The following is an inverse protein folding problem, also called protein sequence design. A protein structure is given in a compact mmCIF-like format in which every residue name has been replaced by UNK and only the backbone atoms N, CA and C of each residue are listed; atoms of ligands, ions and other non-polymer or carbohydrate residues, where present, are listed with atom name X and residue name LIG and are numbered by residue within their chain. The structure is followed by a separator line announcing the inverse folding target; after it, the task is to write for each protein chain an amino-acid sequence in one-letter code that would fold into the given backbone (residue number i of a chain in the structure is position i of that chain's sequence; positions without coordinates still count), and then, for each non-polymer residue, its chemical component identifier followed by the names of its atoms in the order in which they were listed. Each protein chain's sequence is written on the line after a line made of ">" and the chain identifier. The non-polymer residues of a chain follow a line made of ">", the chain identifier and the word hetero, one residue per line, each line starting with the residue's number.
data_IF_259951430017
#
_entry.id   IF_259951430017
#
_cell.length_a   1.000
_cell.length_b   1.000
_cell.length_c   1.000
_cell.angle_alpha   90.00
_cell.angle_beta   90.00
_cell.angle_gamma   90.00
#
_symmetry.space_group_name_H-M   'P 1'
#
loop_
_entity.id
_entity.type
_entity.pdbx_description
1 polymer ?
#
# COMPACT_ATOMS: atom_id res chain seq x y z
N UNK A 1 -43.79 -44.71 -77.03
CA UNK A 1 -44.35 -45.56 -76.29
C UNK A 1 -43.60 -45.46 -74.63
N UNK A 2 -43.66 -45.16 -73.74
CA UNK A 2 -43.80 -45.64 -72.01
C UNK A 2 -42.81 -44.37 -70.83
N UNK A 3 -43.51 -43.90 -70.49
CA UNK A 3 -44.05 -42.72 -69.49
C UNK A 3 -43.36 -43.21 -68.21
N UNK A 4 -41.79 -42.25 -68.27
CA UNK A 4 -41.23 -42.70 -66.65
C UNK A 4 -41.43 -41.44 -65.97
N UNK A 5 -42.69 -41.23 -64.98
CA UNK A 5 -42.93 -40.15 -63.82
C UNK A 5 -41.54 -40.03 -62.77
N UNK A 6 -40.54 -39.17 -63.08
CA UNK A 6 -39.46 -38.63 -62.15
C UNK A 6 -39.88 -38.00 -60.54
N UNK A 7 -40.41 -39.06 -59.44
CA UNK A 7 -40.40 -38.55 -58.18
C UNK A 7 -39.19 -37.33 -57.94
N UNK A 8 -39.75 -36.23 -57.64
CA UNK A 8 -38.78 -35.41 -57.08
C UNK A 8 -39.07 -35.40 -55.37
N UNK A 9 -38.34 -36.22 -55.09
CA UNK A 9 -38.18 -36.48 -53.25
C UNK A 9 -38.06 -34.77 -52.53
N UNK A 10 -38.94 -33.94 -52.27
CA UNK A 10 -38.32 -32.84 -51.26
C UNK A 10 -38.07 -33.45 -49.86
N UNK A 11 -36.63 -32.70 -49.74
CA UNK A 11 -35.68 -32.74 -48.91
C UNK A 11 -36.19 -31.65 -47.52
N UNK A 12 -37.10 -31.67 -46.56
CA UNK A 12 -36.94 -30.63 -45.53
C UNK A 12 -36.01 -30.50 -44.84
N UNK A 13 -35.35 -29.74 -45.05
CA UNK A 13 -34.53 -29.28 -44.44
C UNK A 13 -35.09 -28.90 -42.66
N UNK A 14 -35.15 -29.37 -42.00
CA UNK A 14 -35.17 -28.85 -40.42
C UNK A 14 -34.21 -28.33 -40.36
N UNK A 15 -34.61 -26.97 -40.07
CA UNK A 15 -33.01 -25.90 -39.17
C UNK A 15 -33.61 -26.19 -37.94
N UNK A 16 -32.40 -27.12 -37.20
CA UNK A 16 -31.80 -26.92 -36.21
C UNK A 16 -31.55 -25.56 -35.91
N UNK A 17 -32.81 -25.01 -34.95
CA UNK A 17 -32.08 -23.70 -34.17
C UNK A 17 -31.42 -24.15 -33.33
N UNK A 18 -30.11 -24.37 -32.97
CA UNK A 18 -29.42 -24.73 -31.53
C UNK A 18 -29.70 -23.12 -31.15
N UNK A 19 -30.57 -23.46 -29.87
CA UNK A 19 -30.83 -22.53 -28.79
C UNK A 19 -28.86 -22.15 -28.30
N UNK A 20 -28.79 -21.17 -28.66
CA UNK A 20 -27.26 -20.47 -27.76
C UNK A 20 -28.25 -20.11 -26.69
N UNK A 21 -27.46 -21.25 -25.80
CA UNK A 21 -27.90 -20.91 -24.14
C UNK A 21 -27.08 -19.82 -23.91
N UNK A 22 -28.18 -18.63 -23.64
CA UNK A 22 -27.15 -17.73 -22.72
C UNK A 22 -26.61 -17.84 -21.96
N UNK A 23 -25.39 -18.07 -21.57
CA UNK A 23 -24.49 -18.30 -20.46
C UNK A 23 -25.00 -17.11 -19.96
N UNK A 24 -25.75 -17.04 -18.48
CA UNK A 24 -25.94 -16.46 -17.20
C UNK A 24 -24.74 -16.01 -16.93
N UNK A 25 -24.36 -14.56 -16.96
CA UNK A 25 -23.12 -13.65 -16.15
C UNK A 25 -23.82 -13.70 -14.78
N UNK A 26 -22.52 -14.43 -14.16
CA UNK A 26 -22.40 -14.54 -12.79
C UNK A 26 -21.78 -13.11 -12.41
N UNK A 27 -22.31 -12.45 -12.05
CA UNK A 27 -20.97 -11.16 -11.52
C UNK A 27 -20.33 -11.84 -10.26
N UNK A 28 -19.57 -11.69 -10.72
CA UNK A 28 -17.92 -12.03 -9.36
C UNK A 28 -17.96 -11.18 -8.34
N UNK A 29 -18.29 -11.34 -7.27
CA UNK A 29 -17.56 -10.67 -6.43
C UNK A 29 -16.58 -11.25 -5.32
N UNK A 30 -15.42 -10.37 -5.06
CA UNK A 30 -14.62 -10.80 -4.02
C UNK A 30 -14.90 -11.13 -2.69
N UNK A 31 -16.00 -11.22 -2.22
CA UNK A 31 -16.30 -12.03 -0.79
C UNK A 31 -15.24 -11.54 0.56
N UNK A 32 -13.94 -12.49 -0.42
CA UNK A 32 -12.69 -12.88 0.69
C UNK A 32 -12.01 -11.79 0.88
N UNK A 33 -11.97 -11.04 0.00
CA UNK A 33 -10.87 -9.41 -0.27
C UNK A 33 -11.94 -8.75 1.12
N UNK A 34 -13.20 -8.75 0.45
CA UNK A 34 -13.95 -8.00 1.70
C UNK A 34 -13.73 -8.20 3.43
N UNK A 35 -13.63 -9.54 3.32
CA UNK A 35 -13.48 -10.35 4.00
C UNK A 35 -12.41 -9.89 5.43
N UNK A 36 -11.14 -9.72 4.60
CA UNK A 36 -9.61 -9.61 5.03
C UNK A 36 -9.77 -8.10 5.57
N UNK A 37 -9.97 -7.26 4.48
CA UNK A 37 -10.08 -5.47 4.54
C UNK A 37 -10.74 -5.85 5.99
N UNK A 38 -12.19 -6.46 6.04
CA UNK A 38 -12.96 -5.82 7.84
C UNK A 38 -12.01 -6.74 9.10
N UNK A 39 -11.66 -7.78 8.43
CA UNK A 39 -11.19 -8.31 9.83
C UNK A 39 -9.76 -7.72 10.42
N UNK A 40 -8.73 -7.11 9.25
CA UNK A 40 -7.88 -6.57 9.63
C UNK A 40 -7.80 -4.88 10.11
N UNK A 41 -9.21 -3.99 9.38
CA UNK A 41 -9.62 -3.05 10.02
C UNK A 41 -10.35 -3.36 11.63
N UNK A 42 -11.03 -4.26 11.47
CA UNK A 42 -11.56 -4.75 12.91
C UNK A 42 -10.78 -4.89 14.14
N UNK A 43 -9.52 -5.51 13.86
CA UNK A 43 -8.53 -5.99 14.60
C UNK A 43 -7.64 -4.74 15.03
N UNK A 44 -7.30 -3.68 13.64
CA UNK A 44 -6.54 -2.65 14.14
C UNK A 44 -7.28 -1.19 14.98
N UNK A 45 -9.03 -1.41 14.91
CA UNK A 45 -9.42 -0.49 15.44
C UNK A 45 -9.24 -1.69 17.64
N UNK A 46 -8.84 -2.75 17.45
CA UNK A 46 -9.33 -3.19 18.83
C UNK A 46 -7.48 -3.02 19.39
N UNK A 47 -6.44 -2.93 18.50
CA UNK A 47 -5.38 -2.74 18.90
C UNK A 47 -5.13 -1.47 18.90
N UNK A 48 -5.24 -0.50 18.27
CA UNK A 48 -5.29 1.21 18.53
C UNK A 48 -5.84 1.47 19.94
N UNK A 49 -7.42 1.04 20.58
CA UNK A 49 -7.83 1.16 21.28
C UNK A 49 -6.73 0.65 22.84
N UNK A 50 -6.43 -0.72 22.54
CA UNK A 50 -5.05 -0.63 23.64
C UNK A 50 -4.07 -0.02 22.99
N UNK A 51 -3.73 0.53 22.24
CA UNK A 51 -2.23 1.52 22.20
C UNK A 51 -2.71 2.50 22.75
N UNK A 52 -4.03 3.14 22.41
CA UNK A 52 -3.92 4.84 22.46
C UNK A 52 -5.02 5.27 23.32
N UNK A 53 -4.97 4.31 24.80
CA UNK A 53 -6.28 4.78 25.57
C UNK A 53 -5.48 5.16 26.76
N UNK A 54 -4.49 5.15 27.01
CA UNK A 54 -3.69 5.90 28.02
C UNK A 54 -3.29 7.29 27.87
N UNK A 55 -2.62 7.56 26.54
CA UNK A 55 -2.25 8.91 26.18
C UNK A 55 -3.49 9.68 25.91
N UNK A 56 -4.84 9.17 25.35
CA UNK A 56 -5.75 9.61 24.92
C UNK A 56 -6.19 10.35 26.45
N UNK A 57 -6.61 9.27 27.26
CA UNK A 57 -7.11 9.90 28.55
C UNK A 57 -6.12 11.37 29.07
N UNK A 58 -5.06 10.90 28.94
CA UNK A 58 -4.07 12.33 29.33
C UNK A 58 -4.44 13.44 28.90
N UNK A 59 -4.08 13.25 27.09
CA UNK A 59 -4.26 14.31 26.51
C UNK A 59 -5.50 14.95 26.26
N UNK A 60 -6.31 14.59 26.23
CA UNK A 60 -8.04 14.75 25.77
C UNK A 60 -9.35 14.22 27.07
N UNK A 61 -8.96 13.77 27.70
CA UNK A 61 -10.09 13.39 28.93
C UNK A 61 -10.59 11.96 28.81
N UNK A 62 -10.53 11.50 27.69
CA UNK A 62 -10.87 10.29 27.34
C UNK A 62 -10.17 9.21 26.69
N UNK A 63 -10.67 7.61 26.88
CA UNK A 63 -9.71 6.73 26.27
C UNK A 63 -10.27 6.46 25.27
N UNK A 64 -11.30 6.55 24.91
CA UNK A 64 -11.72 6.55 23.41
C UNK A 64 -11.76 7.77 22.65
N UNK A 65 -11.01 8.88 22.48
CA UNK A 65 -10.93 9.19 21.70
C UNK A 65 -10.21 9.32 20.62
N UNK A 66 -9.20 8.87 20.20
CA UNK A 66 -8.67 7.97 19.13
C UNK A 66 -9.51 6.57 18.25
N UNK A 67 -10.08 6.07 19.29
CA UNK A 67 -10.95 4.73 19.01
C UNK A 67 -12.03 5.51 18.37
N UNK A 68 -12.66 6.33 18.43
CA UNK A 68 -14.07 6.39 17.99
C UNK A 68 -13.96 7.42 16.17
N UNK A 69 -12.75 8.46 16.50
CA UNK A 69 -12.33 9.12 15.82
C UNK A 69 -11.84 8.15 14.65
N UNK A 70 -11.38 7.18 14.59
CA UNK A 70 -11.05 5.84 13.61
C UNK A 70 -12.11 5.10 13.13
N UNK A 71 -12.71 4.94 13.97
CA UNK A 71 -13.99 3.70 13.80
C UNK A 71 -14.96 4.70 12.62
N UNK A 72 -15.63 5.61 12.90
CA UNK A 72 -16.08 6.77 12.20
C UNK A 72 -15.54 6.82 10.91
N UNK A 73 -14.21 7.42 11.09
CA UNK A 73 -13.96 7.02 9.59
C UNK A 73 -13.62 6.22 8.78
N UNK A 74 -13.24 4.80 9.48
CA UNK A 74 -12.95 3.32 9.05
C UNK A 74 -14.23 3.15 8.07
N UNK A 75 -15.57 2.81 9.23
CA UNK A 75 -17.09 2.61 8.41
C UNK A 75 -17.61 3.75 7.29
N UNK A 76 -16.99 5.17 7.12
CA UNK A 76 -17.34 5.62 6.19
C UNK A 76 -16.27 5.22 4.78
N UNK A 77 -15.02 4.66 5.09
CA UNK A 77 -13.92 4.88 4.29
C UNK A 77 -14.42 2.86 3.75
N UNK A 78 -15.09 2.04 4.22
CA UNK A 78 -15.50 1.08 4.02
C UNK A 78 -16.97 1.28 3.26
N UNK A 79 -18.11 2.02 3.15
CA UNK A 79 -18.90 2.38 2.82
C UNK A 79 -18.14 3.03 1.17
N UNK A 80 -17.51 3.60 1.42
CA UNK A 80 -17.06 4.63 0.04
C UNK A 80 -16.02 3.27 -0.62
N UNK A 81 -15.53 2.11 -0.01
CA UNK A 81 -14.64 1.35 -0.92
C UNK A 81 -15.99 0.68 -1.71
N UNK A 82 -16.90 -0.04 -1.08
CA UNK A 82 -18.01 -0.29 -1.91
C UNK A 82 -18.59 0.21 -2.77
N UNK A 83 -18.77 1.82 -2.33
CA UNK A 83 -19.05 2.64 -3.75
C UNK A 83 -18.38 2.39 -4.96
N UNK A 84 -17.21 2.47 -4.83
CA UNK A 84 -15.91 2.98 -5.86
C UNK A 84 -15.96 1.49 -6.40
N UNK A 85 -16.40 0.83 -5.79
CA UNK A 85 -16.56 -0.99 -6.16
C UNK A 85 -17.24 -1.60 -7.37
N UNK A 86 -18.49 -0.16 -7.29
CA UNK A 86 -19.37 -0.26 -8.15
C UNK A 86 -19.41 0.40 -9.48
N UNK A 87 -18.62 1.20 -8.90
CA UNK A 87 -18.05 2.27 -10.35
C UNK A 87 -17.17 1.19 -11.59
N UNK A 88 -16.84 1.53 -12.66
CA UNK A 88 -16.23 1.01 -13.64
C UNK A 88 -14.95 1.59 -13.74
N UNK A 89 -13.60 0.99 -13.18
CA UNK A 89 -12.67 1.44 -13.23
C UNK A 89 -11.99 1.70 -14.32
N UNK A 90 -12.58 1.42 -15.79
CA UNK A 90 -11.98 2.05 -16.69
C UNK A 90 -12.02 3.44 -16.98
N UNK A 91 -13.00 4.19 -16.11
CA UNK A 91 -13.09 5.22 -16.17
C UNK A 91 -11.90 6.65 -15.86
N UNK A 92 -10.95 5.90 -15.01
CA UNK A 92 -10.01 6.33 -14.45
C UNK A 92 -8.29 6.28 -15.67
N UNK A 93 -8.93 5.57 -16.89
CA UNK A 93 -8.47 6.03 -18.07
C UNK A 93 -8.35 7.37 -18.32
N UNK A 94 -9.42 7.94 -18.70
CA UNK A 94 -9.90 9.39 -18.77
C UNK A 94 -9.09 10.31 -18.25
N UNK A 95 -9.07 9.94 -16.60
CA UNK A 95 -8.22 10.98 -15.45
C UNK A 95 -7.47 10.69 -15.07
N UNK A 96 -6.73 9.55 -15.73
CA UNK A 96 -5.33 9.43 -15.34
C UNK A 96 -4.10 10.63 -15.20
N UNK A 97 -4.49 11.14 -15.86
CA UNK A 97 -3.43 12.26 -16.60
C UNK A 97 -4.16 13.76 -15.84
N UNK A 98 -4.99 13.74 -15.48
CA UNK A 98 -5.84 15.38 -14.58
C UNK A 98 -5.34 14.15 -13.05
N UNK A 99 -5.33 12.98 -13.07
CA UNK A 99 -5.11 12.37 -11.48
C UNK A 99 -3.36 13.00 -10.80
N UNK A 100 -2.33 12.46 -12.46
CA UNK A 100 -1.02 12.73 -12.21
C UNK A 100 -0.77 14.18 -11.39
N UNK A 101 -1.42 15.18 -12.51
CA UNK A 101 -1.00 16.64 -12.64
C UNK A 101 -1.51 17.10 -10.74
N UNK A 102 -2.76 16.84 -10.65
CA UNK A 102 -3.60 17.18 -9.65
C UNK A 102 -2.27 16.60 -8.22
N UNK A 103 -1.74 15.65 -8.15
CA UNK A 103 -1.28 14.90 -7.45
C UNK A 103 0.39 15.92 -7.34
N UNK A 104 0.77 16.43 -8.49
CA UNK A 104 2.19 17.20 -8.60
C UNK A 104 1.44 18.57 -7.86
N UNK A 105 -0.08 19.17 -8.41
CA UNK A 105 0.14 20.67 -7.81
C UNK A 105 0.25 20.42 -6.07
N UNK A 106 -0.85 19.21 -5.85
CA UNK A 106 -0.94 19.39 -3.76
C UNK A 106 0.04 19.58 -3.11
N UNK A 107 1.42 18.04 -3.93
CA UNK A 107 2.50 18.07 -3.46
C UNK A 107 3.17 19.57 -3.16
N UNK A 108 3.08 20.26 -4.74
CA UNK A 108 3.44 21.46 -4.68
C UNK A 108 3.09 22.76 -3.39
N UNK A 109 1.52 22.33 -3.23
CA UNK A 109 1.11 23.29 -2.52
C UNK A 109 1.64 22.80 -1.17
N UNK A 110 1.77 22.08 -0.58
CA UNK A 110 2.81 22.14 0.44
C UNK A 110 3.75 22.73 1.13
N UNK A 111 4.51 23.52 0.44
CA UNK A 111 5.17 24.30 0.59
C UNK A 111 5.04 26.06 0.61
N UNK A 112 4.02 25.68 0.27
CA UNK A 112 2.67 27.27 0.91
C UNK A 112 2.35 27.40 1.89
N UNK A 113 1.82 28.73 2.91
CA UNK A 113 1.37 28.74 3.86
C UNK A 113 0.37 27.76 4.30
N UNK A 114 -0.52 27.12 3.32
CA UNK A 114 -1.44 25.83 3.71
C UNK A 114 -0.89 24.89 4.24
N UNK A 115 0.19 24.63 3.76
CA UNK A 115 0.96 23.35 4.75
C UNK A 115 1.56 23.29 5.97
N UNK A 116 1.29 22.33 6.72
CA UNK A 116 1.56 22.32 7.96
C UNK A 116 2.85 21.44 8.13
N UNK A 117 3.31 21.53 9.36
CA UNK A 117 4.74 21.02 9.95
C UNK A 117 4.09 20.31 10.91
N UNK A 118 4.70 18.91 10.97
CA UNK A 118 4.73 17.64 11.59
C UNK A 118 5.94 17.47 11.75
N UNK A 119 6.85 17.44 13.16
CA UNK A 119 8.09 16.72 13.80
C UNK A 119 9.02 17.62 12.52
N UNK A 120 9.26 18.87 12.59
CA UNK A 120 10.00 19.17 11.59
C UNK A 120 10.03 19.33 9.83
N UNK A 121 8.96 18.29 9.38
CA UNK A 121 8.57 18.45 8.20
C UNK A 121 7.24 18.89 7.81
N UNK A 122 7.25 19.39 6.72
CA UNK A 122 6.12 19.87 6.07
C UNK A 122 5.70 19.03 5.39
N UNK A 123 4.36 18.04 5.42
CA UNK A 123 3.62 16.79 4.67
C UNK A 123 2.03 16.72 4.49
N UNK A 124 1.91 18.22 5.41
CA UNK A 124 0.11 18.22 5.10
C UNK A 124 -0.62 19.18 4.66
N UNK A 125 -1.58 19.31 4.09
CA UNK A 125 -2.20 20.17 3.90
C UNK A 125 -3.40 20.45 4.75
N UNK A 126 -3.95 21.53 5.18
CA UNK A 126 -4.49 21.60 6.49
C UNK A 126 -5.72 22.60 5.19
N UNK A 127 -6.65 21.52 5.18
CA UNK A 127 -8.23 22.11 4.87
C UNK A 127 -9.26 22.29 5.74
N UNK A 128 -8.87 23.17 6.75
CA UNK A 128 -9.97 23.40 7.82
C UNK A 128 -9.84 21.91 8.79
N UNK A 129 -11.20 21.07 8.70
CA UNK A 129 -11.18 19.79 9.81
C UNK A 129 -10.40 19.11 9.50
N UNK A 130 -10.07 18.72 8.05
CA UNK A 130 -9.37 17.49 7.77
C UNK A 130 -7.74 18.21 7.77
N UNK A 131 -7.12 17.75 8.17
CA UNK A 131 -5.53 16.92 7.65
C UNK A 131 -5.18 16.44 6.20
N UNK A 132 -4.93 16.48 5.16
CA UNK A 132 -4.34 15.62 3.96
C UNK A 132 -3.29 15.70 3.81
N UNK A 133 -2.69 14.24 3.27
CA UNK A 133 -1.51 14.20 2.68
C UNK A 133 -1.44 13.99 1.21
N UNK A 134 -0.86 15.03 0.68
CA UNK A 134 -0.94 14.92 -1.00
C UNK A 134 0.38 13.72 -1.42
N UNK A 135 0.94 13.38 -0.32
CA UNK A 135 1.83 12.28 -0.70
C UNK A 135 1.26 10.67 -1.24
N UNK A 136 -0.05 10.31 -0.42
CA UNK A 136 -0.89 9.35 -0.18
C UNK A 136 -1.68 9.32 -1.51
N UNK A 137 -2.41 10.87 -2.05
CA UNK A 137 -2.46 10.68 -3.16
C UNK A 137 -1.58 10.86 -4.77
N UNK A 138 -0.40 11.08 -4.53
CA UNK A 138 0.72 10.84 -5.62
C UNK A 138 1.03 8.98 -5.35
N UNK A 139 0.89 8.31 -4.50
CA UNK A 139 1.24 6.70 -4.83
C UNK A 139 -0.25 6.30 -5.55
N UNK A 140 -1.58 6.71 -5.31
CA UNK A 140 -2.54 6.22 -6.51
C UNK A 140 -2.76 6.83 -7.60
N UNK A 141 -2.02 8.00 -7.48
CA UNK A 141 -1.42 8.40 -9.17
C UNK A 141 -0.80 7.53 -10.07
N UNK A 142 0.74 7.01 -9.71
CA UNK A 142 1.56 5.91 -10.19
C UNK A 142 0.48 5.08 -10.43
N UNK A 143 -0.27 4.59 -9.38
CA UNK A 143 -0.89 2.85 -10.06
C UNK A 143 -1.71 2.76 -10.91
N UNK A 144 -2.53 4.30 -11.31
CA UNK A 144 -3.15 4.59 -12.41
C UNK A 144 -2.95 5.00 -13.44
N UNK A 145 -1.61 6.03 -13.38
CA UNK A 145 -1.39 6.90 -14.64
C UNK A 145 0.33 5.71 -15.23
N UNK A 146 0.76 5.02 -14.55
CA UNK A 146 1.49 4.00 -15.45
C UNK A 146 1.02 2.80 -15.94
N UNK A 147 0.01 2.23 -15.30
CA UNK A 147 -0.85 1.08 -16.21
C UNK A 147 -1.14 1.79 -17.80
N UNK A 148 -2.01 3.12 -16.99
CA UNK A 148 -2.58 3.85 -18.63
C UNK A 148 -1.61 3.91 -19.43
N UNK A 149 -0.33 4.15 -19.48
CA UNK A 149 0.82 4.57 -20.28
C UNK A 149 1.69 3.12 -20.92
N UNK A 150 1.31 2.33 -20.20
CA UNK A 150 2.13 1.15 -20.29
C UNK A 150 1.02 0.21 -21.65
N UNK A 151 -0.39 0.73 -21.46
CA UNK A 151 -1.49 0.14 -22.46
C UNK A 151 -1.05 0.50 -23.45
N UNK A 152 -1.42 2.21 -23.18
CA UNK A 152 -1.04 2.96 -24.97
C UNK A 152 0.25 3.01 -25.55
N UNK A 153 1.40 2.96 -24.66
CA UNK A 153 2.40 2.52 -25.56
C UNK A 153 2.67 0.87 -25.82
N UNK A 154 2.10 0.11 -25.66
CA UNK A 154 2.32 -1.37 -25.97
C UNK A 154 3.55 -2.25 -26.40
N UNK A 155 3.88 -2.33 -27.75
CA UNK A 155 4.95 -2.73 -27.79
C UNK A 155 6.54 -1.79 -27.96
N UNK A 156 6.16 -0.29 -27.46
CA UNK A 156 7.10 0.36 -27.10
C UNK A 156 7.79 0.20 -25.61
N UNK A 157 6.95 -0.14 -24.79
CA UNK A 157 7.35 -0.56 -23.05
C UNK A 157 8.45 -1.76 -23.31
N UNK A 158 9.05 -2.56 -24.62
CA UNK A 158 9.94 -3.48 -24.89
C UNK A 158 10.86 -2.86 -24.82
N UNK A 159 10.92 -1.50 -24.92
CA UNK A 159 12.22 -0.72 -25.30
C UNK A 159 13.04 -0.23 -24.18
N UNK A 160 14.64 -0.24 -24.22
CA UNK A 160 14.80 0.99 -23.09
C UNK A 160 14.22 2.45 -23.08
N UNK A 161 14.23 2.80 -24.38
CA UNK A 161 13.26 4.39 -24.00
C UNK A 161 11.93 4.19 -23.73
N UNK A 162 11.06 3.17 -23.66
CA UNK A 162 9.88 3.29 -22.83
C UNK A 162 9.81 3.02 -21.86
N UNK A 163 10.70 2.14 -21.25
CA UNK A 163 11.33 2.31 -20.02
C UNK A 163 11.66 3.31 -19.12
N UNK A 164 12.91 3.93 -19.34
CA UNK A 164 13.05 5.37 -19.40
C UNK A 164 11.53 5.72 -19.55
N UNK A 165 10.86 6.84 -20.39
CA UNK A 165 9.70 7.41 -20.29
C UNK A 165 9.13 6.84 -18.93
N UNK A 166 8.50 5.65 -18.66
CA UNK A 166 8.04 5.39 -17.63
C UNK A 166 8.71 5.44 -15.98
N UNK A 167 10.12 5.30 -16.21
CA UNK A 167 10.73 5.56 -15.34
C UNK A 167 10.91 6.89 -14.24
N UNK A 168 11.27 7.92 -15.76
CA UNK A 168 10.55 9.72 -15.71
C UNK A 168 9.55 9.70 -14.73
N UNK A 169 8.18 9.28 -15.32
CA UNK A 169 7.20 9.73 -15.04
C UNK A 169 6.84 9.44 -13.81
N UNK A 170 6.84 8.30 -13.01
CA UNK A 170 7.27 7.65 -11.75
C UNK A 170 8.24 8.22 -10.82
N UNK A 171 9.25 8.28 -11.23
CA UNK A 171 10.30 9.30 -10.68
C UNK A 171 9.82 11.02 -10.40
N UNK A 172 9.01 11.12 -11.44
CA UNK A 172 9.14 12.56 -11.19
C UNK A 172 8.17 12.98 -9.80
N UNK A 173 7.24 11.89 -9.55
CA UNK A 173 6.10 12.08 -8.23
C UNK A 173 7.11 11.53 -7.47
N UNK A 174 8.18 10.69 -7.22
CA UNK A 174 9.22 10.26 -6.32
C UNK A 174 9.78 11.50 -6.06
N UNK A 175 10.18 12.40 -6.99
CA UNK A 175 10.99 13.25 -6.12
C UNK A 175 10.65 14.00 -6.38
N UNK A 176 8.94 14.60 -7.04
CA UNK A 176 8.05 15.48 -6.05
C UNK A 176 7.70 15.49 -4.80
N UNK A 177 7.53 14.08 -4.74
CA UNK A 177 7.41 13.69 -2.73
C UNK A 177 8.31 13.97 -1.65
N UNK A 178 9.57 13.66 -2.77
CA UNK A 178 10.97 14.02 -1.47
C UNK A 178 11.15 15.69 -1.62
N UNK A 179 10.78 16.04 -2.66
CA UNK A 179 11.26 17.56 -2.45
C UNK A 179 10.60 18.34 -1.95
N UNK A 180 9.10 18.17 -2.10
CA UNK A 180 8.22 19.34 -1.89
C UNK A 180 7.50 18.73 -0.31
N UNK A 181 7.18 17.28 0.03
CA UNK A 181 6.78 16.64 1.12
C UNK A 181 7.83 16.53 2.12
N UNK A 182 9.45 16.52 2.15
CA UNK A 182 10.37 15.92 2.80
C UNK A 182 10.51 14.24 3.23
N UNK A 183 9.17 13.51 2.45
CA UNK A 183 9.20 12.56 2.70
C UNK A 183 9.45 11.41 1.67
N UNK A 184 11.37 11.28 2.42
CA UNK A 184 11.84 9.95 2.26
C UNK A 184 11.18 8.44 1.34
N UNK A 185 10.62 8.23 2.43
CA UNK A 185 9.52 6.73 2.77
C UNK A 185 9.03 6.94 1.39
N UNK A 186 7.67 7.91 1.35
CA UNK A 186 6.58 8.04 0.50
C UNK A 186 7.71 7.88 -1.05
N UNK A 187 8.75 8.49 -1.10
CA UNK A 187 9.39 8.75 -2.40
C UNK A 187 9.76 7.41 -2.83
N UNK A 188 10.48 6.45 -2.13
CA UNK A 188 10.69 5.15 -2.21
C UNK A 188 9.61 4.29 -2.89
N UNK A 189 8.59 4.15 -2.09
CA UNK A 189 7.57 4.05 -2.32
C UNK A 189 7.06 3.92 -3.24
N UNK A 190 6.84 5.46 -4.05
CA UNK A 190 6.58 5.36 -5.22
C UNK A 190 7.13 4.92 -6.31
N UNK A 191 8.93 5.12 -6.15
CA UNK A 191 9.28 4.78 -7.08
C UNK A 191 9.58 3.09 -7.08
N UNK A 192 9.47 2.18 -5.99
CA UNK A 192 9.35 0.94 -5.56
C UNK A 192 8.09 0.11 -6.83
N UNK A 193 7.08 0.99 -6.91
CA UNK A 193 5.78 0.66 -7.64
C UNK A 193 6.24 0.88 -9.10
N UNK A 194 6.84 2.40 -9.19
CA UNK A 194 6.92 2.11 -10.51
C UNK A 194 8.06 1.15 -11.30
N UNK A 195 9.29 0.94 -10.55
CA UNK A 195 9.82 -0.25 -10.82
C UNK A 195 8.92 -1.52 -10.96
N UNK A 196 8.34 -1.70 -10.43
CA UNK A 196 7.68 -3.20 -10.05
C UNK A 196 6.62 -3.02 -11.31
N UNK A 197 5.72 -2.00 -11.64
CA UNK A 197 5.13 -1.76 -12.51
C UNK A 197 5.76 -2.22 -14.01
N UNK A 198 6.92 -1.96 -13.96
CA UNK A 198 7.70 -1.95 -15.26
C UNK A 198 8.23 -3.36 -15.69
N UNK A 199 8.39 -3.97 -14.13
CA UNK A 199 8.91 -5.01 -14.33
C UNK A 199 7.82 -6.08 -14.50
N UNK A 200 7.18 -5.94 -14.25
CA UNK A 200 5.59 -6.86 -14.52
C UNK A 200 4.93 -6.33 -16.14
N UNK A 201 5.23 -5.18 -16.64
CA UNK A 201 5.16 -4.95 -17.92
C UNK A 201 6.32 -5.64 -19.04
N UNK A 202 7.35 -5.91 -18.46
CA UNK A 202 8.63 -5.84 -19.40
C UNK A 202 8.84 -7.14 -19.80
N UNK A 203 9.36 -8.34 -20.51
CA UNK A 203 9.90 -9.41 -20.38
C UNK A 203 10.94 -10.34 -20.04
N UNK A 204 12.04 -8.83 -20.13
CA UNK A 204 13.25 -9.25 -19.62
C UNK A 204 13.59 -9.27 -18.37
N UNK A 205 13.21 -10.12 -17.44
CA UNK A 205 13.52 -10.20 -16.00
C UNK A 205 15.03 -9.74 -15.49
N UNK A 206 16.30 -10.25 -16.47
CA UNK A 206 17.40 -10.26 -16.46
C UNK A 206 17.70 -8.72 -16.01
N UNK A 207 17.39 -8.02 -16.93
CA UNK A 207 17.92 -6.89 -16.24
C UNK A 207 17.42 -6.13 -15.42
N UNK A 208 16.49 -6.42 -14.73
CA UNK A 208 15.76 -6.31 -13.52
C UNK A 208 16.64 -6.99 -12.35
N UNK A 209 16.74 -7.88 -12.03
CA UNK A 209 18.01 -8.90 -11.63
C UNK A 209 19.14 -8.04 -10.85
N UNK A 210 19.84 -7.52 -11.98
CA UNK A 210 21.03 -6.81 -12.60
C UNK A 210 20.98 -5.49 -11.83
N UNK A 211 20.04 -4.59 -12.03
CA UNK A 211 19.66 -3.32 -11.39
C UNK A 211 19.72 -3.52 -10.22
N UNK A 212 18.59 -4.34 -9.65
CA UNK A 212 18.56 -4.98 -8.30
C UNK A 212 19.67 -5.14 -7.01
N UNK A 213 20.89 -5.97 -7.98
CA UNK A 213 21.56 -6.38 -7.40
C UNK A 213 22.91 -5.30 -7.42
N UNK A 214 22.79 -4.06 -8.51
CA UNK A 214 24.34 -3.10 -8.10
C UNK A 214 22.89 -2.28 -6.76
N UNK A 215 22.14 -1.92 -7.30
CA UNK A 215 21.31 -0.97 -6.00
C UNK A 215 21.60 -1.53 -4.81
N UNK A 216 21.05 -2.92 -4.21
CA UNK A 216 21.55 -3.52 -3.12
C UNK A 216 23.25 -3.37 -2.97
N UNK A 217 23.75 -4.33 -3.90
CA UNK A 217 25.45 -3.49 -3.74
C UNK A 217 25.89 -2.00 -2.95
N UNK A 218 25.47 -1.13 -4.14
CA UNK A 218 25.37 0.24 -4.01
C UNK A 218 24.97 0.39 -2.39
N UNK A 219 24.10 0.29 -1.38
CA UNK A 219 23.42 0.27 -0.74
C UNK A 219 24.15 -0.03 0.16
N UNK A 220 24.63 -1.43 0.19
CA UNK A 220 25.70 -1.99 1.10
C UNK A 220 26.67 -1.17 1.38
N UNK A 221 27.41 -0.99 0.20
CA UNK A 221 28.76 -0.16 0.42
C UNK A 221 28.82 1.41 1.22
N UNK A 222 27.36 1.97 0.29
CA UNK A 222 27.43 3.12 1.05
C UNK A 222 27.33 2.57 3.16
N UNK A 223 26.09 1.92 3.09
CA UNK A 223 26.19 1.82 4.70
C UNK A 223 27.44 1.55 5.21
N UNK A 224 28.41 0.36 4.70
CA UNK A 224 29.65 0.11 5.23
C UNK A 224 30.59 1.44 5.14
N UNK A 225 30.72 2.15 3.86
CA UNK A 225 31.28 3.53 4.04
C UNK A 225 30.65 4.55 4.97
N UNK A 226 29.50 4.73 5.75
CA UNK A 226 28.94 5.01 6.23
C UNK A 226 29.46 5.59 7.98
N UNK A 227 29.29 3.88 8.02
CA UNK A 227 29.99 3.39 9.45
C UNK A 227 31.38 3.35 9.76
N UNK A 228 32.10 3.25 8.64
CA UNK A 228 33.82 3.48 8.47
C UNK A 228 34.06 5.38 8.53
N UNK A 229 33.54 6.06 8.67
CA UNK A 229 33.74 7.79 8.23
C UNK A 229 33.32 8.70 8.96
N UNK A 230 31.86 8.37 9.41
CA UNK A 230 31.09 9.41 10.27
C UNK A 230 31.46 9.25 11.37
N UNK A 231 31.81 9.53 12.67
CA UNK A 231 31.78 9.89 13.60
C UNK A 231 30.83 10.22 14.45
N UNK A 232 30.45 9.50 15.68
CA UNK A 232 28.82 9.98 16.34
C UNK A 232 28.65 11.53 16.86
N UNK A 233 29.67 12.17 16.37
CA UNK A 233 29.38 13.39 17.20
C UNK A 233 27.79 14.09 16.78
N UNK A 234 26.83 13.62 16.83
CA UNK A 234 25.57 14.31 17.10
C UNK A 234 25.65 15.83 15.58
N UNK A 235 26.59 15.74 14.74
CA UNK A 235 26.62 17.74 13.60
C UNK A 235 25.60 16.67 12.15
N UNK A 236 25.59 15.66 12.32
CA UNK A 236 24.92 14.90 11.29
C UNK A 236 23.56 15.70 10.41
N UNK A 237 23.27 15.62 9.16
CA UNK A 237 22.00 15.94 8.66
C UNK A 237 21.03 14.48 9.42
N UNK A 238 19.57 14.96 9.48
CA UNK A 238 18.50 14.07 10.53
C UNK A 238 18.04 12.71 9.65
N UNK A 239 18.60 12.60 8.17
CA UNK A 239 18.94 11.45 7.53
C UNK A 239 19.42 10.65 8.40
N UNK A 240 20.83 11.29 8.36
CA UNK A 240 22.30 10.30 8.46
C UNK A 240 22.19 10.30 9.72
N UNK A 241 21.34 10.43 10.91
CA UNK A 241 21.29 10.29 12.11
C UNK A 241 20.54 9.09 12.48
N UNK A 242 19.65 9.14 11.55
CA UNK A 242 18.68 7.53 11.64
C UNK A 242 19.30 6.51 11.07
N UNK A 243 20.39 6.49 10.33
CA UNK A 243 21.39 5.39 9.76
C UNK A 243 22.32 5.10 10.79
N UNK A 244 22.51 6.15 11.82
CA UNK A 244 23.59 5.95 12.86
C UNK A 244 23.20 5.04 13.99
N UNK A 245 21.61 6.00 14.40
CA UNK A 245 20.90 4.88 15.46
C UNK A 245 20.21 3.62 14.91
N UNK A 246 20.39 3.39 13.42
CA UNK A 246 19.61 1.75 12.99
C UNK A 246 21.23 1.04 13.74
N UNK A 247 22.11 1.54 13.26
CA UNK A 247 23.68 0.65 13.15
C UNK A 247 24.05 0.67 14.68
N UNK A 248 23.69 1.56 15.54
CA UNK A 248 24.02 1.33 17.08
C UNK A 248 22.91 1.80 18.11
N UNK A 249 21.56 1.30 18.03
CA UNK A 249 20.86 1.93 18.32
C UNK A 249 21.06 2.04 20.17
N UNK A 250 21.83 1.28 20.49
CA UNK A 250 21.85 1.20 22.13
C UNK A 250 23.09 2.34 22.20
N UNK A 251 23.79 2.86 21.49
CA UNK A 251 24.60 4.19 22.03
C UNK A 251 23.89 5.79 21.97
N UNK A 252 22.74 5.33 21.64
CA UNK A 252 21.80 6.32 21.53
C UNK A 252 20.59 6.23 22.02
N UNK A 253 20.02 5.23 23.02
CA UNK A 253 19.28 4.71 23.89
C UNK A 253 18.56 5.54 24.48
N UNK A 254 18.75 6.56 24.93
CA UNK A 254 18.81 7.76 26.07
C UNK A 254 18.00 9.09 24.72
N UNK A 255 18.48 8.55 23.60
CA UNK A 255 18.13 10.23 22.74
C UNK A 255 17.10 9.56 21.44
N UNK A 256 17.81 9.63 20.33
CA UNK A 256 17.04 8.76 19.23
C UNK A 256 16.74 7.67 19.08
N UNK A 257 17.71 6.56 19.18
CA UNK A 257 17.65 5.16 19.71
C UNK A 257 15.90 4.87 20.60
N UNK A 258 15.73 5.82 21.45
CA UNK A 258 14.85 5.68 22.51
C UNK A 258 13.88 4.67 21.79
N UNK A 259 13.14 4.73 20.38
CA UNK A 259 11.80 4.28 20.09
C UNK A 259 12.51 2.51 19.72
N UNK A 260 13.13 2.74 18.98
CA UNK A 260 13.61 1.48 18.74
C UNK A 260 14.16 0.68 19.19
N UNK A 261 14.66 0.78 20.12
CA UNK A 261 14.80 -0.16 21.51
C UNK A 261 13.51 -0.19 22.27
N UNK A 262 12.85 0.76 22.85
CA UNK A 262 11.77 0.58 23.56
C UNK A 262 10.51 -0.88 22.52
N UNK A 263 10.38 -0.71 21.46
CA UNK A 263 10.02 -1.07 20.35
C UNK A 263 10.49 -3.20 20.22
N UNK A 264 11.71 -2.46 20.28
CA UNK A 264 11.87 -4.62 20.49
C UNK A 264 12.20 -4.79 21.55
N UNK A 265 12.59 -4.15 22.85
CA UNK A 265 11.91 -4.83 24.23
C UNK A 265 10.52 -5.23 24.07
N UNK A 266 9.38 -4.21 23.87
CA UNK A 266 8.15 -4.70 23.50
C UNK A 266 8.38 -6.24 23.19
N UNK A 267 8.79 -6.09 21.94
CA UNK A 267 8.61 -7.10 20.95
C UNK A 267 9.55 -8.71 21.76
N UNK A 268 10.69 -8.57 22.44
CA UNK A 268 11.59 -9.46 23.39
C UNK A 268 10.02 -9.95 24.69
N UNK A 269 9.64 -8.79 25.31
CA UNK A 269 8.68 -8.84 26.64
C UNK A 269 7.58 -9.72 26.17
N UNK A 270 7.05 -9.82 25.04
CA UNK A 270 5.45 -10.71 24.96
C UNK A 270 5.58 -12.06 24.23
N UNK A 271 7.02 -12.77 24.42
CA UNK A 271 7.66 -14.21 24.33
C UNK A 271 6.47 -14.63 23.07
N UNK A 272 6.17 -15.92 23.59
CA UNK A 272 5.43 -16.71 22.19
C UNK A 272 4.20 -15.91 22.32
N UNK A 273 3.17 -16.19 23.31
CA UNK A 273 1.72 -15.85 23.74
C UNK A 273 0.86 -14.50 24.34
N UNK A 274 2.22 -13.54 24.16
CA UNK A 274 2.15 -12.18 24.82
C UNK A 274 1.62 -12.32 26.16
N UNK A 275 1.28 -10.83 26.54
CA UNK A 275 1.55 -10.21 27.62
C UNK A 275 -0.39 -10.49 28.50
N UNK A 276 -1.20 -10.77 27.33
CA UNK A 276 -2.49 -11.12 27.26
C UNK A 276 -3.02 -9.02 26.72
N UNK A 277 -3.99 -9.34 25.91
CA UNK A 277 -4.27 -7.98 25.53
C UNK A 277 -4.72 -6.72 26.10
N UNK A 278 -4.01 -5.54 25.79
CA UNK A 278 -4.67 -4.40 27.19
C UNK A 278 -3.40 -4.44 28.15
N UNK A 279 -2.67 -5.70 28.63
CA UNK A 279 -1.51 -5.77 29.19
C UNK A 279 -0.37 -5.14 29.20
N UNK A 280 -0.04 -4.43 27.82
CA UNK A 280 1.51 -3.70 27.30
C UNK A 280 1.77 -3.09 28.06
N UNK A 281 3.76 -2.96 28.88
CA UNK A 281 3.97 -1.84 29.69
C UNK A 281 4.36 -1.12 28.23
N UNK A 282 4.97 -1.11 27.48
CA UNK A 282 5.84 -0.40 26.57
C UNK A 282 4.62 1.15 25.80
N UNK A 283 3.38 0.31 26.24
CA UNK A 283 1.81 1.28 25.44
C UNK A 283 2.02 2.74 26.51
N UNK A 284 2.39 2.41 27.41
CA UNK A 284 1.96 3.51 28.86
C UNK A 284 3.18 4.79 28.85
N UNK A 285 3.73 5.11 27.73
CA UNK A 285 4.65 6.10 26.82
C UNK A 285 5.61 5.78 26.90
N UNK A 286 6.15 4.54 27.19
CA UNK A 286 7.27 4.23 27.02
C UNK A 286 8.05 3.97 25.60
N UNK A 287 6.74 3.62 24.31
CA UNK A 287 7.15 3.33 23.29
C UNK A 287 6.15 4.70 22.58
N UNK A 288 7.19 5.75 21.70
CA UNK A 288 6.65 6.84 21.17
C UNK A 288 5.99 6.37 19.95
N UNK A 289 4.97 6.99 19.80
CA UNK A 289 4.15 6.89 18.35
C UNK A 289 3.48 5.29 18.48
N UNK A 290 3.14 4.74 19.14
CA UNK A 290 2.61 3.06 19.86
C UNK A 290 1.50 3.18 18.80
N UNK A 291 0.69 3.58 18.74
CA UNK A 291 -0.67 4.16 18.23
C UNK A 291 -0.87 3.75 16.26
N UNK A 292 0.92 4.77 15.95
CA UNK A 292 1.26 4.90 14.27
C UNK A 292 2.26 3.95 13.90
N UNK A 293 3.32 4.14 13.89
CA UNK A 293 4.50 3.04 12.99
C UNK A 293 5.01 1.79 13.83
N UNK A 294 5.13 2.08 15.05
CA UNK A 294 5.21 0.90 16.11
C UNK A 294 4.29 0.04 16.49
N UNK A 295 3.29 0.16 15.99
CA UNK A 295 2.17 -0.80 16.24
C UNK A 295 2.54 -2.11 16.39
N UNK A 296 3.16 -2.30 15.46
CA UNK A 296 3.31 -3.93 15.38
C UNK A 296 4.51 -4.54 16.64
N UNK A 297 5.10 -3.67 17.50
CA UNK A 297 5.53 -3.83 18.47
C UNK A 297 5.19 -4.56 19.85
N UNK A 298 3.99 -3.63 19.68
CA UNK A 298 2.64 -3.57 21.13
C UNK A 298 1.72 -4.74 20.75
N UNK A 299 1.19 -4.96 19.31
CA UNK A 299 1.09 -6.49 18.85
C UNK A 299 1.91 -7.50 19.34
N UNK A 300 2.88 -7.68 19.22
CA UNK A 300 3.99 -8.50 19.17
C UNK A 300 4.14 -8.85 21.54
N UNK A 301 3.82 -7.38 22.25
CA UNK A 301 3.57 -7.73 23.68
C UNK A 301 2.68 -7.90 24.08
N UNK A 302 1.54 -7.66 23.37
CA UNK A 302 0.25 -7.83 23.94
C UNK A 302 -0.11 -9.65 23.65
N UNK A 303 0.18 -10.19 21.91
CA UNK A 303 -0.49 -11.13 21.35
C UNK A 303 0.92 -12.09 21.44
N UNK A 304 2.38 -12.03 21.43
CA UNK A 304 3.50 -12.37 21.74
C UNK A 304 3.57 -12.86 19.83
N UNK A 305 4.58 -13.38 19.23
CA UNK A 305 4.72 -13.98 18.46
C UNK A 305 3.84 -14.54 17.45
N UNK A 306 3.08 -15.50 18.33
CA UNK A 306 2.07 -15.81 17.42
C UNK A 306 0.74 -15.09 17.83
N UNK A 307 0.31 -13.69 17.54
CA UNK A 307 -0.37 -12.85 16.93
C UNK A 307 0.50 -12.10 16.54
N UNK A 308 1.74 -12.03 16.03
CA UNK A 308 2.36 -11.43 15.27
C UNK A 308 2.28 -12.24 13.74
N UNK A 309 1.90 -13.52 14.05
CA UNK A 309 2.03 -14.41 12.88
C UNK A 309 0.64 -14.42 12.09
N UNK A 310 -0.57 -13.97 13.23
CA UNK A 310 -1.92 -14.23 12.27
C UNK A 310 -1.79 -13.29 12.15
N UNK A 311 -1.44 -11.77 11.99
CA UNK A 311 -1.39 -10.29 11.78
C UNK A 311 -0.58 -10.44 9.67
N UNK A 312 0.38 -11.58 9.75
CA UNK A 312 1.63 -11.74 8.68
C UNK A 312 0.51 -12.45 8.26
N UNK A 313 -0.08 -13.76 8.11
CA UNK A 313 -0.94 -13.99 7.38
C UNK A 313 -1.99 -13.82 6.67
N UNK A 314 -2.99 -13.05 7.64
CA UNK A 314 -3.80 -11.73 7.03
C UNK A 314 -3.48 -11.20 6.27
N UNK A 315 -2.27 -10.46 6.07
CA UNK A 315 -1.79 -9.31 4.99
C UNK A 315 -1.31 -10.91 3.78
N UNK A 316 -0.55 -11.62 4.23
CA UNK A 316 -0.39 -12.81 3.12
C UNK A 316 -1.58 -13.05 2.25
N UNK A 317 -2.61 -13.32 3.01
CA UNK A 317 -4.20 -13.63 2.21
C UNK A 317 -4.73 -12.69 1.87
N UNK A 318 -4.26 -11.34 2.09
CA UNK A 318 -5.17 -10.26 1.39
C UNK A 318 -4.05 -10.23 -0.16
N UNK A 319 -2.61 -9.76 0.28
CA UNK A 319 -1.94 -9.80 -0.92
C UNK A 319 -2.03 -11.48 -2.04
N UNK A 320 -2.53 -12.09 -1.44
CA UNK A 320 -2.78 -13.63 -2.47
C UNK A 320 -3.59 -13.47 -3.34
N UNK A 321 -5.63 -12.75 -2.54
CA UNK A 321 -6.48 -11.94 -3.26
C UNK A 321 -6.34 -11.16 -4.10
N UNK A 322 -5.56 -10.76 -3.81
CA UNK A 322 -4.87 -9.11 -5.20
C UNK A 322 -4.49 -9.76 -6.47
N UNK A 323 -3.40 -10.55 -6.04
CA UNK A 323 -2.62 -11.96 -6.94
C UNK A 323 -3.48 -11.81 -7.50
N UNK A 324 -4.20 -12.90 -7.25
CA UNK A 324 -5.62 -13.75 -8.36
C UNK A 324 -6.29 -12.54 -8.95
N UNK A 325 -7.03 -11.33 -8.36
CA UNK A 325 -7.63 -10.65 -9.13
C UNK A 325 -6.90 -9.88 -10.25
N UNK A 326 -5.60 -9.51 -10.32
CA UNK A 326 -4.40 -9.20 -10.78
C UNK A 326 -4.18 -10.05 -11.93
N UNK A 327 -4.35 -11.34 -11.93
CA UNK A 327 -4.03 -12.73 -13.23
C UNK A 327 -4.98 -12.87 -13.57
N UNK A 328 -6.35 -12.48 -13.14
CA UNK A 328 -7.78 -12.84 -13.94
C UNK A 328 -8.14 -11.32 -14.17
N UNK A 329 -7.83 -10.56 -14.28
CA UNK A 329 -8.21 -8.78 -14.64
C UNK A 329 -9.01 -9.07 -16.41
N UNK A 330 -9.71 -8.04 -16.49
CA UNK A 330 -10.49 -8.64 -17.86
C UNK A 330 -9.28 -7.81 -18.70
N UNK A 331 -9.08 -7.17 -18.20
CA UNK A 331 -8.07 -6.04 -19.19
C UNK A 331 -6.85 -5.65 -18.95
N UNK A 332 -5.60 -5.63 -19.37
CA UNK A 332 -3.97 -5.25 -18.90
C UNK A 332 -4.16 -4.25 -18.17
N UNK A 333 -4.97 -3.20 -18.48
CA UNK A 333 -5.33 -1.97 -17.35
C UNK A 333 -5.33 -2.14 -16.12
N UNK A 334 -6.51 -2.79 -16.05
CA UNK A 334 -7.05 -3.17 -14.40
C UNK A 334 -5.82 -4.32 -14.02
N UNK A 335 -5.21 -5.25 -14.66
CA UNK A 335 -4.13 -6.29 -13.76
C UNK A 335 -3.11 -5.29 -13.45
N UNK A 336 -2.50 -4.39 -14.27
CA UNK A 336 -1.36 -3.65 -13.99
C UNK A 336 -2.08 -3.02 -12.74
N UNK A 337 -3.03 -2.14 -12.58
CA UNK A 337 -3.63 -1.57 -11.63
C UNK A 337 -3.78 -2.33 -10.26
N UNK A 338 -4.15 -3.37 -10.18
CA UNK A 338 -4.15 -3.88 -9.16
C UNK A 338 -3.02 -4.40 -8.60
N UNK A 339 -1.85 -5.29 -9.87
CA UNK A 339 -0.71 -4.94 -9.18
C UNK A 339 -0.19 -3.87 -8.85
N UNK A 340 -0.13 -3.24 -9.52
CA UNK A 340 0.36 -1.41 -8.52
C UNK A 340 0.01 -1.41 -6.95
N UNK A 341 -1.61 -1.77 -6.63
CA UNK A 341 -1.45 -1.97 -4.97
C UNK A 341 -1.22 -3.21 -4.91
N UNK A 342 -1.22 -4.47 -5.22
CA UNK A 342 -0.72 -5.30 -4.56
C UNK A 342 1.25 -4.80 -4.48
N UNK A 343 1.87 -4.44 -4.99
CA UNK A 343 2.84 -3.78 -4.34
C UNK A 343 3.22 -2.68 -3.72
N UNK A 344 1.84 -1.91 -3.56
CA UNK A 344 2.32 -0.44 -2.59
C UNK A 344 1.70 -1.09 -1.28
N UNK A 345 1.24 -2.60 -1.59
CA UNK A 345 0.68 -3.04 0.08
C UNK A 345 1.90 -3.72 0.55
N UNK A 346 2.18 -4.61 -0.01
CA UNK A 346 2.75 -5.65 0.19
C UNK A 346 4.62 -4.96 0.91
N UNK A 347 4.85 -3.38 0.22
CA UNK A 347 5.99 -2.95 0.27
C UNK A 347 5.90 -1.85 1.91
N UNK A 348 4.49 -1.70 1.48
CA UNK A 348 4.33 -0.76 2.99
C UNK A 348 3.98 -1.68 4.56
N UNK A 349 3.66 -2.76 4.27
CA UNK A 349 3.75 -4.13 5.17
C UNK A 349 5.25 -4.55 5.58
N UNK A 350 6.14 -4.84 4.96
CA UNK A 350 7.28 -5.30 4.87
C UNK A 350 8.02 -4.45 5.56
N UNK A 351 8.17 -2.87 4.85
CA UNK A 351 8.99 -1.74 5.43
C UNK A 351 8.41 -1.46 7.19
N UNK A 352 7.42 -1.46 7.06
CA UNK A 352 6.85 -0.92 8.61
C UNK A 352 7.56 -2.14 9.73
N UNK A 353 7.26 -3.70 9.35
CA UNK A 353 7.71 -4.66 9.81
C UNK A 353 9.52 -4.49 10.32
N UNK A 354 9.77 -4.13 9.05
CA UNK A 354 11.49 -4.41 8.64
C UNK A 354 12.07 -3.42 9.89
N UNK A 355 11.42 -1.93 9.73
CA UNK A 355 11.84 -1.25 11.17
C UNK A 355 11.02 -1.74 12.03
N UNK A 356 10.33 -1.87 12.45
CA UNK A 356 9.83 -2.46 13.95
C UNK A 356 10.97 -3.36 14.34
N UNK A 357 11.28 -4.40 13.46
CA UNK A 357 11.94 -5.29 13.98
C UNK A 357 13.28 -4.89 13.42
N UNK A 358 13.90 -3.38 13.74
CA UNK A 358 15.41 -3.00 13.44
C UNK A 358 16.15 -3.88 11.76
N UNK A 359 15.27 -3.84 11.32
CA UNK A 359 16.32 -4.28 9.90
C UNK A 359 16.18 -3.68 8.81
N UNK A 360 15.73 -2.51 9.11
CA UNK A 360 15.56 -1.24 8.62
C UNK A 360 15.79 0.13 9.42
N UNK A 361 16.33 0.99 9.05
CA UNK A 361 16.44 2.53 10.05
C UNK A 361 14.53 2.69 9.94
N UNK A 362 14.61 3.66 10.72
CA UNK A 362 12.91 4.35 11.11
C UNK A 362 12.64 5.34 10.10
N UNK A 363 11.31 4.70 9.34
CA UNK A 363 11.25 5.21 8.02
C UNK A 363 9.68 6.07 8.31
N UNK A 364 8.93 5.70 9.75
CA UNK A 364 7.65 6.42 10.11
C UNK A 364 6.56 5.55 8.61
N UNK A 365 7.01 4.94 8.22
CA UNK A 365 5.86 3.93 7.58
C UNK A 365 4.74 3.65 8.54
N UNK A 366 3.65 3.71 7.88
CA UNK A 366 2.23 3.17 9.24
C UNK A 366 2.01 1.44 8.50
N UNK A 367 1.23 0.75 9.20
CA UNK A 367 0.97 -0.81 9.15
C UNK A 367 -0.38 -0.70 8.37
N UNK A 368 -0.61 -0.68 7.01
CA UNK A 368 -1.71 -0.75 6.25
C UNK A 368 -2.98 -1.21 7.20
N UNK A 369 -4.16 -0.52 7.55
CA UNK A 369 -5.38 -0.69 8.18
C UNK A 369 -5.58 -0.68 9.82
N UNK A 370 -4.23 -1.32 10.07
CA UNK A 370 -4.42 -1.65 11.67
C UNK A 370 -4.02 0.10 12.24
N UNK A 371 -2.71 0.46 11.80
CA UNK A 371 -2.11 1.87 12.42
C UNK A 371 -2.99 2.74 12.83
N UNK A 372 -3.12 3.72 13.14
CA UNK A 372 -3.83 5.01 13.45
C UNK A 372 -3.14 5.68 12.34
N UNK A 373 -4.37 6.12 11.21
CA UNK A 373 -4.13 7.17 9.76
C UNK A 373 -5.50 7.76 9.49
N UNK A 374 -5.54 8.92 10.01
CA UNK A 374 -6.59 9.68 9.64
C UNK A 374 -6.85 9.26 8.10
N UNK A 375 -6.01 9.86 7.18
CA UNK A 375 -6.21 10.28 5.49
C UNK A 375 -5.47 9.16 5.17
N UNK A 376 -4.75 8.19 6.10
CA UNK A 376 -4.25 7.05 4.74
C UNK A 376 -5.25 6.12 4.65
N UNK A 377 -5.88 5.85 5.54
CA UNK A 377 -6.95 4.87 5.47
C UNK A 377 -8.04 5.10 4.28
N UNK A 378 -8.18 6.72 4.24
CA UNK A 378 -8.98 6.58 2.91
C UNK A 378 -8.64 5.87 1.76
N UNK A 379 -6.85 6.48 1.20
CA UNK A 379 -6.09 6.31 0.37
C UNK A 379 -6.39 4.57 0.31
N UNK A 380 -5.89 4.02 1.23
CA UNK A 380 -6.07 2.60 1.05
C UNK A 380 -7.32 1.69 0.89
N UNK A 381 -8.14 2.11 1.36
CA UNK A 381 -9.72 1.86 1.24
C UNK A 381 -10.59 2.13 -0.39
N UNK A 382 -9.71 3.36 -0.49
CA UNK A 382 -10.08 3.91 -2.41
C UNK A 382 -9.39 2.27 -3.31
N UNK A 383 -8.14 2.43 -2.66
CA UNK A 383 -7.36 0.83 -3.71
C UNK A 383 -7.92 -0.37 -3.18
N UNK A 384 -8.83 -0.43 -2.38
CA UNK A 384 -9.35 -1.45 -2.22
C UNK A 384 -10.59 -1.67 -2.67
N UNK A 385 -11.31 -0.51 -2.67
CA UNK A 385 -12.55 -0.10 -4.17
C UNK A 385 -12.40 -0.30 -5.54
N UNK A 386 -10.95 -0.20 -5.82
CA UNK A 386 -10.61 -0.15 -7.25
C UNK A 386 -10.33 -1.50 -7.62
N UNK A 387 -9.56 -2.26 -6.97
CA UNK A 387 -9.49 -3.69 -6.56
C UNK A 387 -10.42 -4.65 -6.49
N UNK A 388 -11.86 -4.45 -5.78
CA UNK A 388 -12.90 -4.58 -6.18
C UNK A 388 -13.60 -4.70 -7.24
N UNK A 389 -13.60 -3.31 -8.08
CA UNK A 389 -14.35 -2.87 -9.12
C UNK A 389 -13.48 -3.85 -10.60
N UNK A 390 -12.52 -4.25 -10.27
CA UNK A 390 -11.77 -5.04 -11.32
C UNK A 390 -12.19 -6.35 -11.03
N UNK A 391 -11.86 -6.82 -9.73
CA UNK A 391 -12.76 -8.03 -9.65
C UNK A 391 -14.13 -8.34 -10.36
N UNK A 392 -14.97 -7.28 -10.07
CA UNK A 392 -16.61 -7.76 -10.13
C UNK A 392 -16.53 -7.64 -12.17
N UNK A 393 -15.46 -7.10 -12.38
CA UNK A 393 -15.30 -7.57 -14.27
C UNK A 393 -15.25 -8.50 -14.62
N UNK A 394 -14.80 -9.47 -13.55
CA UNK A 394 -13.71 -10.74 -14.06
C UNK A 394 -14.67 -12.09 -14.61
N UNK A 395 -14.67 -12.31 -15.78
CA UNK A 395 -16.16 -13.46 -16.31
C UNK A 395 -14.93 -14.59 -16.48
N UNK A 396 -15.75 -15.19 -15.32
CA UNK A 396 -15.56 -17.14 -15.10
C UNK A 396 -16.34 -17.78 -16.47
N UNK A 397 -15.78 -18.79 -17.27
CA UNK A 397 -16.28 -19.14 -18.36
C UNK A 397 -16.61 -20.53 -17.57
N UNK A 398 -17.83 -20.76 -17.04
CA UNK A 398 -17.86 -22.11 -17.02
C UNK A 398 -18.35 -23.01 -17.96
#
# INVERSE_FOLDING_TARGET
>A
MENTKSQKKSYSTASSKSRVRRKTKTDYYDYSLVAVIVLLTCFGLIMLYSTSSYMAQINYGSDMYFFKKQAIISVACIIMALIISRLNYRILNRFSTALYVAALVLMALVKTPLGQSSHGAQRWLNLGPVQFQPAELAKIAVIVCLPYMIVHMGKKVRTLKGCMVLAVVGGGLALAAYVFTDNLSTAIIIFCITAGLIFVAHPDIKIFIIIAGVVIALAVFGVIFLNATVSVDGSGSFRLRRIMVWLHPEEYADSWGYQTIQALYAIGSGGFFGRGLGNSIQKLGSVPEAQNDMIFSIICEELGIFGGLIVLMLYAYLLYRLFVIAQNAPDMFGSLMVSGIFIHIALQVILNIAVVVNLMPNTGVTLPFISYGGTSIVFLMAEMGLALSVARQIKFEE
#
